data_IF_349654014895
#
_entry.id   IF_349654014895
#
_cell.length_a   1.000
_cell.length_b   1.000
_cell.length_c   1.000
_cell.angle_alpha   90.00
_cell.angle_beta   90.00
_cell.angle_gamma   90.00
#
_symmetry.space_group_name_H-M   'P 1'
#
loop_
_entity.id
_entity.type
_entity.pdbx_description
1 polymer ?
#
# COMPACT_ATOMS: atom_id res chain seq x y z
N UNK A 1 -20.23 -2.13 21.29
CA UNK A 1 -20.91 -1.30 20.30
C UNK A 1 -19.72 -1.00 19.53
N UNK A 2 -19.94 -1.46 17.89
CA UNK A 2 -18.50 -1.74 17.41
C UNK A 2 -18.34 -0.66 16.31
N UNK A 3 -18.22 0.36 16.44
CA UNK A 3 -17.35 1.07 15.63
C UNK A 3 -16.26 1.00 14.43
N UNK A 4 -16.90 -0.30 13.57
CA UNK A 4 -16.24 -1.33 12.93
C UNK A 4 -15.53 -0.42 12.02
N UNK A 5 -14.64 -0.34 11.14
CA UNK A 5 -13.79 -0.81 9.86
C UNK A 5 -14.05 -0.24 8.73
N UNK A 6 -15.10 0.60 8.97
CA UNK A 6 -16.10 0.93 7.42
C UNK A 6 -15.68 2.20 7.01
N UNK A 7 -15.80 3.13 7.51
CA UNK A 7 -15.22 4.42 7.03
C UNK A 7 -14.21 5.05 6.24
N UNK A 8 -12.45 3.77 6.24
CA UNK A 8 -11.81 4.46 6.13
C UNK A 8 -11.23 4.58 4.45
N UNK A 9 -11.98 2.99 4.23
CA UNK A 9 -12.16 2.86 2.83
C UNK A 9 -12.84 3.25 2.17
N UNK A 10 -13.61 3.64 3.04
CA UNK A 10 -15.47 4.75 1.75
C UNK A 10 -14.64 6.06 1.37
N UNK A 11 -13.80 6.55 1.99
CA UNK A 11 -13.28 7.70 1.52
C UNK A 11 -12.12 7.58 0.79
N UNK A 12 -10.98 6.72 0.74
CA UNK A 12 -10.07 6.34 -0.64
C UNK A 12 -10.85 5.65 -1.42
N UNK A 13 -12.12 5.13 -1.44
CA UNK A 13 -12.70 4.28 -2.76
C UNK A 13 -13.87 5.09 -3.23
N UNK A 14 -13.86 6.54 -2.63
CA UNK A 14 -15.14 7.32 -3.68
C UNK A 14 -15.31 7.09 -5.05
N UNK A 15 -16.67 6.91 -5.22
CA UNK A 15 -16.99 6.69 -6.91
C UNK A 15 -15.87 6.95 -7.90
N UNK A 16 -15.36 8.11 -8.20
CA UNK A 16 -14.04 8.73 -8.70
C UNK A 16 -12.94 7.69 -9.03
N UNK A 17 -12.98 6.41 -8.33
CA UNK A 17 -11.49 5.80 -8.64
C UNK A 17 -11.66 4.48 -8.98
N UNK A 18 -13.20 3.76 -8.53
CA UNK A 18 -13.08 2.39 -9.07
C UNK A 18 -12.31 1.68 -8.64
N UNK A 19 -11.40 1.40 -7.27
CA UNK A 19 -10.67 0.28 -6.87
C UNK A 19 -11.49 -0.24 -5.76
N UNK A 20 -11.54 -1.85 -5.93
CA UNK A 20 -12.52 -2.37 -5.39
C UNK A 20 -11.78 -2.31 -4.10
N UNK A 21 -12.79 -2.16 -2.66
CA UNK A 21 -12.63 -1.72 -1.49
C UNK A 21 -12.38 -3.18 -0.68
N UNK A 22 -12.69 -3.86 -0.77
CA UNK A 22 -12.17 -5.65 -0.74
C UNK A 22 -11.26 -6.12 -0.53
N UNK A 23 -10.66 -5.35 -2.19
CA UNK A 23 -9.50 -6.23 -2.42
C UNK A 23 -8.27 -5.21 -1.96
N UNK A 24 -9.10 -3.91 -1.72
CA UNK A 24 -8.18 -2.91 -0.85
C UNK A 24 -7.54 -3.12 0.93
N UNK A 25 -8.79 -3.82 0.89
CA UNK A 25 -8.65 -4.00 2.57
C UNK A 25 -7.36 -5.09 2.72
N UNK A 26 -7.97 -6.39 2.14
CA UNK A 26 -6.76 -7.28 1.72
C UNK A 26 -5.55 -7.42 1.67
N UNK A 27 -4.82 -5.91 0.78
CA UNK A 27 -3.98 -5.26 0.58
C UNK A 27 -3.34 -4.67 1.97
N UNK A 28 -4.01 -3.84 2.28
CA UNK A 28 -3.67 -2.88 3.49
C UNK A 28 -3.70 -4.63 4.83
N UNK A 29 -4.41 -5.35 4.73
CA UNK A 29 -4.12 -5.98 5.83
C UNK A 29 -2.81 -6.82 5.78
N UNK A 30 -2.38 -7.19 4.50
CA UNK A 30 -1.36 -8.28 4.16
C UNK A 30 -0.02 -7.01 4.28
N UNK A 31 -0.05 -5.55 4.18
CA UNK A 31 0.92 -4.96 4.32
C UNK A 31 1.27 -4.62 5.84
N UNK A 32 0.02 -4.63 7.08
CA UNK A 32 0.38 -4.97 8.43
C UNK A 32 1.12 -6.11 8.90
N UNK A 33 0.56 -6.98 7.71
CA UNK A 33 1.18 -8.23 8.18
C UNK A 33 3.02 -7.98 8.41
N UNK A 34 3.43 -8.18 7.51
CA UNK A 34 4.15 -7.40 6.64
C UNK A 34 5.26 -6.63 7.02
N UNK A 35 4.78 -5.16 7.55
CA UNK A 35 5.12 -4.38 8.92
C UNK A 35 5.41 -5.10 10.09
N UNK A 36 4.53 -5.53 10.69
CA UNK A 36 4.95 -6.43 11.62
C UNK A 36 5.71 -7.47 12.37
N UNK A 37 6.01 -8.79 10.81
CA UNK A 37 6.32 -9.95 11.05
C UNK A 37 7.78 -9.44 10.20
N UNK A 38 8.02 -8.39 9.55
CA UNK A 38 9.05 -8.18 8.59
C UNK A 38 9.68 -9.77 8.01
N UNK A 39 10.74 -9.95 7.21
CA UNK A 39 11.14 -11.39 7.06
C UNK A 39 12.70 -11.59 7.48
N UNK A 40 12.95 -12.75 7.59
CA UNK A 40 14.04 -13.23 8.30
C UNK A 40 14.91 -12.35 9.59
N UNK A 41 14.19 -11.75 10.52
CA UNK A 41 14.55 -10.65 11.40
C UNK A 41 14.67 -9.83 11.07
N UNK A 42 14.11 -9.07 9.90
CA UNK A 42 14.12 -7.72 9.08
C UNK A 42 12.99 -7.29 8.89
N UNK A 43 12.56 -5.55 8.66
CA UNK A 43 11.93 -4.99 8.54
C UNK A 43 12.41 -4.86 7.32
N UNK A 44 10.99 -4.79 5.86
CA UNK A 44 11.25 -4.68 4.74
C UNK A 44 9.80 -3.56 4.32
N UNK A 45 10.42 -2.84 3.75
CA UNK A 45 9.60 -1.77 2.96
C UNK A 45 9.26 -2.74 1.70
N UNK A 46 7.79 -2.53 1.53
CA UNK A 46 7.09 -3.31 0.16
C UNK A 46 6.20 -2.32 -0.26
N UNK A 47 5.96 -2.21 -1.88
CA UNK A 47 4.63 -0.83 -2.29
C UNK A 47 3.89 -1.76 -2.78
N UNK A 48 2.52 -1.92 -2.65
CA UNK A 48 1.55 -2.10 -3.57
C UNK A 48 0.57 -1.16 -4.27
N UNK A 49 0.33 -1.62 -5.33
CA UNK A 49 -0.58 -0.36 -6.34
C UNK A 49 -1.64 -1.43 -6.74
N UNK A 50 -2.62 -1.01 -6.21
CA UNK A 50 -4.01 -1.25 -6.17
C UNK A 50 -4.99 -1.04 -7.13
N UNK A 51 -5.53 -1.53 -8.11
CA UNK A 51 -6.63 -0.88 -9.54
C UNK A 51 -5.28 -0.68 -10.72
N UNK A 52 -6.46 -0.22 -11.45
CA UNK A 52 -6.31 0.38 -12.96
C UNK A 52 -4.66 -0.21 -13.26
N UNK A 53 -4.65 -1.50 -12.94
CA UNK A 53 -3.46 -2.36 -13.37
C UNK A 53 -2.91 -2.46 -14.69
N UNK A 54 -3.66 -1.72 -15.70
CA UNK A 54 -3.30 -1.95 -17.18
C UNK A 54 -2.62 -0.76 -17.48
N UNK A 55 -3.07 0.57 -16.99
CA UNK A 55 -1.79 1.77 -17.03
C UNK A 55 -1.15 1.77 -15.71
N UNK A 56 -0.70 1.00 -14.59
CA UNK A 56 -0.05 0.97 -13.65
C UNK A 56 1.36 0.06 -14.21
N UNK A 57 1.40 -1.23 -15.05
CA UNK A 57 1.98 -1.38 -15.85
C UNK A 57 2.55 -1.11 -17.24
N UNK A 58 1.87 0.20 -17.32
CA UNK A 58 2.03 1.06 -18.71
C UNK A 58 3.02 1.63 -18.44
N UNK A 59 3.00 1.88 -17.09
CA UNK A 59 3.86 3.36 -16.31
C UNK A 59 5.00 2.67 -15.56
N UNK A 60 5.37 1.54 -15.35
CA UNK A 60 6.41 0.83 -14.57
C UNK A 60 7.31 0.01 -15.43
N UNK A 61 8.30 -0.60 -14.79
CA UNK A 61 9.26 -1.69 -15.83
C UNK A 61 9.92 -2.46 -14.83
N UNK A 62 9.94 -3.73 -15.38
CA UNK A 62 10.33 -4.79 -14.77
C UNK A 62 11.68 -4.63 -14.53
N UNK A 63 12.11 -4.65 -12.94
CA UNK A 63 13.58 -4.72 -12.37
C UNK A 63 14.25 -5.88 -12.79
N UNK A 64 13.72 -7.10 -12.58
CA UNK A 64 14.06 -8.10 -12.91
C UNK A 64 12.81 -8.82 -13.81
N UNK A 65 13.34 -10.32 -14.19
CA UNK A 65 11.90 -11.04 -14.56
C UNK A 65 11.06 -11.44 -13.56
N UNK A 66 10.03 -10.96 -14.09
CA UNK A 66 8.88 -11.10 -13.47
C UNK A 66 8.65 -11.98 -12.31
N UNK A 67 8.48 -12.43 -11.31
CA UNK A 67 8.20 -14.10 -10.89
C UNK A 67 6.67 -14.12 -10.95
N UNK A 68 5.93 -13.50 -11.08
CA UNK A 68 4.27 -14.16 -11.11
C UNK A 68 4.34 -14.15 -12.56
N UNK A 69 4.99 -13.96 -13.89
CA UNK A 69 4.73 -13.73 -15.22
C UNK A 69 4.10 -15.67 -15.65
N UNK A 70 3.54 -15.73 -16.23
CA UNK A 70 3.25 -17.16 -16.71
C UNK A 70 2.52 -18.15 -15.66
N UNK A 71 2.53 -17.42 -14.57
CA UNK A 71 1.25 -18.08 -13.27
C UNK A 71 0.04 -17.72 -13.95
N UNK A 72 -0.74 -18.85 -13.85
CA UNK A 72 -2.13 -18.33 -14.09
C UNK A 72 -2.94 -17.41 -12.62
N UNK A 73 -4.24 -16.76 -13.20
CA UNK A 73 -4.24 -15.91 -12.34
C UNK A 73 -5.26 -16.43 -10.77
N UNK A 74 -5.76 -17.71 -10.61
CA UNK A 74 -6.19 -18.48 -9.84
C UNK A 74 -5.12 -18.91 -8.99
N UNK A 75 -4.32 -19.20 -9.48
CA UNK A 75 -2.66 -19.20 -8.77
C UNK A 75 -1.79 -17.76 -7.74
N UNK A 76 -3.00 -16.90 -7.81
CA UNK A 76 -2.13 -15.56 -7.64
C UNK A 76 -3.16 -14.68 -6.81
N UNK A 77 -4.33 -15.34 -6.23
CA UNK A 77 -5.05 -14.48 -5.42
C UNK A 77 -4.60 -13.92 -4.22
N UNK A 78 -4.78 -12.50 -3.31
CA UNK A 78 -4.72 -11.77 -2.43
C UNK A 78 -5.42 -12.66 -1.56
N UNK A 79 -6.49 -13.29 -1.58
CA UNK A 79 -6.92 -14.20 -0.36
C UNK A 79 -6.37 -15.41 -0.09
N UNK A 80 -5.54 -15.81 -1.05
CA UNK A 80 -4.97 -17.33 -0.61
C UNK A 80 -3.72 -16.98 0.78
N UNK A 81 -3.82 -17.48 1.75
CA UNK A 81 -2.78 -17.84 2.48
C UNK A 81 -1.49 -18.85 1.85
N UNK A 82 -1.11 -19.04 0.94
CA UNK A 82 0.04 -20.21 0.24
C UNK A 82 0.40 -18.61 -0.46
N UNK A 83 -0.17 -17.94 -1.28
CA UNK A 83 0.03 -17.05 -1.89
C UNK A 83 0.36 -15.51 -1.27
N UNK A 84 0.22 -15.06 0.26
CA UNK A 84 -0.05 -13.76 1.21
C UNK A 84 1.81 -14.30 1.62
N UNK A 85 2.00 -15.69 1.64
CA UNK A 85 3.23 -16.36 2.62
C UNK A 85 4.43 -16.18 0.94
N UNK A 86 3.83 -16.51 -0.29
CA UNK A 86 4.48 -16.31 -1.28
C UNK A 86 5.12 -14.45 -1.81
N UNK A 87 4.31 -13.46 -1.38
CA UNK A 87 4.46 -12.25 -1.59
C UNK A 87 4.92 -11.86 -0.41
N UNK A 88 5.01 -12.38 0.67
CA UNK A 88 5.77 -11.94 1.86
C UNK A 88 7.57 -12.06 1.48
N UNK A 89 7.85 -13.44 0.94
CA UNK A 89 8.99 -13.56 0.18
C UNK A 89 9.46 -12.69 -0.53
N UNK A 90 8.48 -12.32 -1.63
CA UNK A 90 9.10 -12.02 -2.61
C UNK A 90 9.01 -10.33 -2.33
N UNK A 91 8.73 -9.73 -1.15
CA UNK A 91 8.57 -8.19 -0.68
C UNK A 91 9.92 -8.17 -0.22
N UNK A 92 10.74 -9.01 -0.12
CA UNK A 92 12.48 -8.93 0.31
C UNK A 92 12.95 -8.20 -1.04
N UNK A 93 12.31 -8.48 -2.13
CA UNK A 93 12.58 -7.89 -3.35
C UNK A 93 12.06 -6.17 -3.34
N UNK A 94 13.27 -5.62 -4.23
CA UNK A 94 12.25 -4.04 -4.56
C UNK A 94 11.65 -4.01 -6.05
N UNK A 95 11.20 -2.96 -5.36
CA UNK A 95 9.89 -2.75 -6.96
C UNK A 95 8.60 -2.65 -6.17
N UNK A 96 7.81 -2.83 -7.40
CA UNK A 96 6.12 -2.53 -6.38
C UNK A 96 5.48 -4.20 -7.29
N UNK A 97 4.65 -4.26 -6.07
CA UNK A 97 3.31 -5.20 -6.76
C UNK A 97 2.48 -4.73 -7.52
N UNK A 98 1.95 -5.11 -8.35
CA UNK A 98 0.73 -4.80 -9.23
C UNK A 98 -0.26 -5.80 -8.75
N UNK A 99 -1.62 -5.18 -8.01
CA UNK A 99 -2.65 -5.99 -7.73
C UNK A 99 -3.81 -5.59 -8.50
N UNK A 100 -4.70 -6.58 -9.61
CA UNK A 100 -5.92 -5.71 -10.15
C UNK A 100 -7.14 -5.67 -8.97
N UNK A 101 -7.97 -5.45 -9.34
CA UNK A 101 -9.22 -5.23 -8.90
C UNK A 101 -10.27 -6.47 -8.48
N UNK A 102 -9.71 -7.25 -9.20
CA UNK A 102 -10.24 -8.95 -8.81
C UNK A 102 -9.59 -9.31 -8.16
N UNK A 103 -8.49 -8.71 -6.97
CA UNK A 103 -7.37 -9.71 -5.72
C UNK A 103 -6.28 -10.46 -6.48
N UNK A 104 -6.14 -10.29 -7.69
CA UNK A 104 -5.19 -10.87 -8.29
C UNK A 104 -3.59 -9.85 -8.33
N UNK A 105 -2.91 -10.63 -7.68
CA UNK A 105 -1.32 -10.26 -7.53
C UNK A 105 -0.85 -10.18 -9.26
N UNK A 106 -0.63 -9.34 -10.16
CA UNK A 106 -0.42 -9.26 -11.68
C UNK A 106 1.14 -9.31 -11.93
N UNK A 107 1.94 -8.74 -10.93
CA UNK A 107 2.86 -8.47 -11.43
C UNK A 107 3.90 -8.11 -9.70
N UNK A 108 5.06 -8.11 -9.65
CA UNK A 108 6.50 -8.06 -8.54
C UNK A 108 7.26 -7.38 -9.39
N UNK A 109 8.50 -7.18 -8.47
CA UNK A 109 9.47 -6.15 -8.92
C UNK A 109 9.27 -5.13 -9.67
N UNK A 110 8.35 -4.40 -10.12
CA UNK A 110 7.99 -3.29 -11.02
C UNK A 110 8.76 -2.03 -10.01
N UNK A 111 9.84 -1.22 -10.93
CA UNK A 111 9.88 0.10 -10.99
C UNK A 111 9.03 1.07 -11.33
N UNK A 112 8.81 1.47 -10.25
CA UNK A 112 7.98 2.55 -10.60
C UNK A 112 8.96 4.34 -10.99
N UNK A 113 8.78 5.31 -12.03
CA UNK A 113 9.66 6.45 -12.16
C UNK A 113 8.80 7.29 -11.03
N UNK A 114 9.58 7.91 -10.34
CA UNK A 114 8.67 8.96 -9.90
C UNK A 114 9.17 10.19 -10.48
N UNK A 115 8.11 11.03 -10.99
CA UNK A 115 8.42 11.99 -11.54
C UNK A 115 8.14 13.31 -10.80
N UNK A 116 8.96 13.82 -10.53
CA UNK A 116 9.50 14.84 -9.28
C UNK A 116 8.51 16.42 -9.82
N UNK A 117 8.05 16.60 -10.52
CA UNK A 117 7.63 18.20 -10.45
C UNK A 117 6.29 18.49 -10.31
N UNK A 118 5.60 17.22 -9.34
CA UNK A 118 4.22 17.65 -8.97
C UNK A 118 3.92 17.00 -7.75
N UNK A 119 4.56 16.46 -7.10
CA UNK A 119 4.19 15.76 -6.06
C UNK A 119 4.52 15.94 -4.58
N UNK A 120 3.30 16.58 -3.97
CA UNK A 120 3.20 17.00 -2.74
C UNK A 120 3.61 15.90 -1.74
N UNK A 121 4.43 15.68 -1.56
CA UNK A 121 5.32 13.86 -0.63
C UNK A 121 6.02 14.72 0.69
N UNK A 122 5.04 14.89 1.99
CA UNK A 122 5.50 15.12 3.05
C UNK A 122 7.40 14.83 3.25
N UNK A 123 8.59 15.62 3.53
CA UNK A 123 9.79 15.24 3.77
C UNK A 123 10.18 14.13 4.66
N UNK A 124 11.57 13.59 3.93
CA UNK A 124 11.66 12.76 4.94
C UNK A 124 11.05 11.29 4.92
N UNK A 125 9.96 11.09 3.27
CA UNK A 125 9.55 10.00 2.87
C UNK A 125 10.89 9.53 1.83
N UNK A 126 11.03 8.12 2.02
CA UNK A 126 11.83 7.42 1.47
C UNK A 126 11.41 7.50 -0.48
N UNK A 127 12.21 6.88 -1.25
CA UNK A 127 11.93 6.49 -2.60
C UNK A 127 10.50 5.93 -2.71
N UNK A 128 10.24 4.90 -2.15
CA UNK A 128 8.96 3.79 -2.40
C UNK A 128 7.64 4.76 -2.10
N UNK A 129 8.11 5.90 -1.19
CA UNK A 129 6.99 6.51 -0.90
C UNK A 129 6.82 8.00 -2.15
N UNK A 130 7.97 8.22 -2.99
CA UNK A 130 7.65 9.21 -3.99
C UNK A 130 6.98 8.13 -4.84
N UNK A 131 7.25 6.87 -5.05
CA UNK A 131 6.90 5.85 -5.69
C UNK A 131 5.44 5.97 -5.80
N UNK A 132 4.76 5.54 -4.91
CA UNK A 132 3.62 5.62 -4.56
C UNK A 132 2.44 6.42 -4.69
N UNK A 133 3.18 7.56 -4.29
CA UNK A 133 2.70 9.02 -4.89
C UNK A 133 2.50 9.28 -5.55
N UNK A 134 3.39 8.96 -7.11
CA UNK A 134 3.32 9.22 -8.11
C UNK A 134 2.58 8.20 -9.04
N UNK A 135 2.67 7.27 -8.48
CA UNK A 135 1.71 6.06 -9.29
C UNK A 135 0.52 6.14 -8.94
N UNK A 136 0.22 6.49 -7.81
CA UNK A 136 -1.49 7.29 -7.65
C UNK A 136 -1.84 8.66 -7.80
N UNK A 137 -1.06 9.42 -8.10
CA UNK A 137 -1.03 10.69 -9.22
C UNK A 137 -1.55 10.25 -10.60
N UNK A 138 -0.69 9.59 -11.46
CA UNK A 138 -0.84 9.50 -12.59
C UNK A 138 -1.71 8.20 -13.18
N UNK A 139 -2.62 7.62 -12.22
CA UNK A 139 -3.38 6.16 -12.57
C UNK A 139 -4.99 6.65 -11.81
N UNK A 140 -5.47 5.65 -11.90
CA UNK A 140 -6.74 5.70 -10.82
C UNK A 140 -6.65 4.58 -10.13
N UNK A 141 -5.27 4.23 -9.47
CA UNK A 141 -4.55 3.26 -8.46
C UNK A 141 -4.59 3.94 -7.10
N UNK A 142 -4.69 3.18 -6.16
CA UNK A 142 -4.32 3.39 -4.86
C UNK A 142 -3.01 2.93 -4.36
N UNK A 143 -2.22 3.36 -3.85
CA UNK A 143 -1.10 2.58 -2.99
C UNK A 143 -0.68 2.87 -1.92
N UNK A 144 -0.13 1.12 -2.01
CA UNK A 144 0.18 1.11 -0.11
C UNK A 144 1.76 0.49 0.14
N UNK A 145 1.69 1.85 0.96
CA UNK A 145 3.63 1.64 1.00
C UNK A 145 4.08 1.24 2.40
N UNK A 146 4.28 0.12 3.00
CA UNK A 146 4.83 -0.35 4.11
C UNK A 146 6.68 -0.06 4.19
N UNK A 147 6.77 0.86 5.05
CA UNK A 147 7.99 1.30 5.53
C UNK A 147 8.98 0.22 6.50
N UNK A 148 9.95 0.42 6.04
CA UNK A 148 11.45 -0.30 6.54
C UNK A 148 11.38 0.03 8.30
N UNK A 149 10.37 1.12 8.42
CA UNK A 149 9.94 2.13 9.85
C UNK A 149 8.54 1.07 10.38
N UNK A 150 8.34 -0.03 9.70
CA UNK A 150 7.38 -0.62 10.33
C UNK A 150 5.89 -0.28 10.07
N UNK A 151 5.94 1.33 9.56
CA UNK A 151 4.41 2.19 9.25
C UNK A 151 3.24 1.69 7.66
N UNK A 152 2.59 1.69 8.15
CA UNK A 152 2.00 1.86 6.42
C UNK A 152 1.08 2.80 6.11
N UNK A 153 1.61 3.24 5.10
CA UNK A 153 0.68 4.37 4.28
C UNK A 153 0.49 3.96 3.26
N UNK A 154 -0.87 4.94 2.92
CA UNK A 154 -1.59 5.18 1.80
C UNK A 154 -1.75 6.24 0.59
N UNK A 155 -1.28 5.96 -0.18
CA UNK A 155 -1.23 7.22 -1.46
C UNK A 155 -2.59 7.31 -2.19
N UNK A 156 -3.24 8.25 -2.42
CA UNK A 156 -4.28 8.32 -3.53
C UNK A 156 -4.02 9.92 -4.28
N UNK A 157 -4.68 10.04 -5.35
CA UNK A 157 -4.19 11.39 -6.66
C UNK A 157 -2.58 11.97 -6.30
N UNK A 158 -1.65 11.54 -5.57
CA UNK A 158 -0.20 11.44 -4.84
C UNK A 158 0.07 12.24 -3.80
N UNK A 159 -1.69 12.12 -2.95
CA UNK A 159 -1.45 12.95 -1.58
C UNK A 159 -1.64 11.29 -1.05
N UNK A 160 -1.29 11.57 0.20
CA UNK A 160 -0.91 10.75 1.33
C UNK A 160 -2.42 10.95 2.11
N UNK A 161 -3.02 9.96 2.23
CA UNK A 161 -4.58 10.12 2.86
C UNK A 161 -4.74 9.33 4.20
N UNK A 162 -3.85 8.61 4.48
CA UNK A 162 -3.79 7.41 5.92
C UNK A 162 -2.65 7.00 6.21
N UNK A 163 -2.26 7.16 7.71
CA UNK A 163 -1.24 6.19 8.33
C UNK A 163 -1.66 5.36 9.16
N UNK A 164 -1.18 4.11 8.89
CA UNK A 164 -1.54 3.01 9.92
C UNK A 164 -0.12 3.12 10.54
N UNK A 165 -0.51 2.86 12.08
CA UNK A 165 0.42 2.21 12.92
C UNK A 165 0.40 0.65 14.01
N UNK A 166 0.83 -0.02 12.88
CA UNK A 166 0.69 -1.67 13.35
C UNK A 166 1.34 -1.88 14.65
N UNK A 167 1.84 -1.28 15.72
CA UNK A 167 2.31 -1.78 16.95
C UNK A 167 1.72 -0.05 17.83
N UNK A 168 0.62 -0.32 18.99
CA UNK A 168 0.36 1.21 19.68
C UNK A 168 1.39 1.63 20.33
N UNK A 169 2.57 0.98 21.12
CA UNK A 169 4.06 1.28 21.44
C UNK A 169 4.20 2.39 20.63
N UNK A 170 4.18 2.49 19.41
CA UNK A 170 4.91 3.13 18.41
C UNK A 170 4.36 4.35 18.09
N UNK A 171 3.28 5.07 18.93
CA UNK A 171 2.41 6.27 19.17
C UNK A 171 3.22 7.30 19.89
N UNK A 172 3.73 6.53 20.97
CA UNK A 172 4.80 7.58 21.92
C UNK A 172 5.71 8.61 21.25
N UNK A 173 5.69 9.74 20.61
CA UNK A 173 6.29 10.37 19.97
C UNK A 173 6.36 10.49 18.35
N UNK A 174 5.35 9.50 17.82
CA UNK A 174 4.89 9.70 16.28
C UNK A 174 4.16 11.20 16.27
N UNK A 175 4.82 11.92 15.61
CA UNK A 175 4.19 12.96 14.30
C UNK A 175 3.16 12.66 13.21
N UNK A 176 1.97 12.78 13.20
CA UNK A 176 1.18 12.53 11.94
C UNK A 176 1.84 13.28 11.04
N UNK A 177 2.41 12.79 9.48
CA UNK A 177 2.28 13.66 8.23
C UNK A 177 1.06 13.96 7.36
N UNK A 178 -0.30 13.88 7.69
CA UNK A 178 -0.95 14.28 7.26
C UNK A 178 -1.22 16.02 7.26
N UNK A 179 -1.51 16.58 6.25
CA UNK A 179 -1.89 17.77 5.94
C UNK A 179 -3.17 18.16 6.73
N UNK A 180 -3.33 19.00 7.30
CA UNK A 180 -4.93 19.05 8.06
C UNK A 180 -5.20 18.82 9.34
N UNK A 181 -6.32 18.98 9.56
CA UNK A 181 -7.13 18.31 10.96
C UNK A 181 -6.73 16.58 10.38
N UNK A 182 -5.85 15.80 11.84
CA UNK A 182 -6.45 14.79 11.43
C UNK A 182 -7.52 13.75 12.68
N UNK A 183 -7.75 12.66 12.38
CA UNK A 183 -8.50 12.07 13.57
C UNK A 183 -7.46 10.65 13.89
N UNK A 184 -7.38 10.08 14.92
CA UNK A 184 -6.63 8.71 15.16
C UNK A 184 -7.54 8.03 16.00
N UNK A 185 -7.81 6.67 15.05
CA UNK A 185 -8.44 5.51 15.66
C UNK A 185 -7.75 4.54 16.12
N UNK A 186 -8.38 4.14 17.10
CA UNK A 186 -7.36 2.72 17.39
C UNK A 186 -8.41 1.41 17.57
N UNK A 187 -7.84 0.34 16.87
CA UNK A 187 -8.24 -0.79 16.81
C UNK A 187 -7.57 -1.99 17.24
N UNK A 188 -8.28 -2.85 18.63
CA UNK A 188 -7.04 -3.83 19.22
C UNK A 188 -6.16 -3.50 19.13
N UNK A 189 -4.85 -3.57 18.02
CA UNK A 189 -3.34 -3.43 18.04
C UNK A 189 -2.72 -2.36 17.11
N UNK A 190 -3.65 -2.14 16.21
CA UNK A 190 -3.72 -0.92 15.61
C UNK A 190 -3.93 0.43 15.96
N UNK A 191 -2.99 1.70 15.25
CA UNK A 191 -3.73 3.08 15.18
C UNK A 191 -3.77 3.46 14.16
N UNK A 192 -4.83 4.12 13.47
CA UNK A 192 -5.26 4.41 11.88
C UNK A 192 -5.18 6.15 12.17
N UNK A 193 -4.25 6.66 11.40
CA UNK A 193 -4.58 8.12 11.55
C UNK A 193 -4.86 8.49 9.78
N UNK A 194 -5.78 9.53 9.74
CA UNK A 194 -6.27 9.76 8.47
C UNK A 194 -7.00 11.34 8.54
N UNK A 195 -7.29 12.00 7.43
CA UNK A 195 -7.55 13.34 7.58
C UNK A 195 -9.00 13.24 8.40
N UNK A 196 -9.31 14.99 9.04
CA UNK A 196 -10.62 14.80 9.54
C UNK A 196 -11.22 15.30 8.54
N UNK A 197 -12.65 15.45 8.33
CA UNK A 197 -13.44 16.07 7.42
C UNK A 197 -13.70 17.59 8.17
#
# INVERSE_FOLDING_TARGET
>A
MILSKTNLYEEICSERREVNTSVLKQVVSLAVEIAREGREGRKIGTLFVVGDSGEVIRRSKPMILDPLQGHPDEDKSIEDPNVRETIKELAQLDGAFVVSNAGVVLSAARYIDAASDSLNVPLGLGSRHMAGASISQQTGAVAVVVSESSMVRMFDDGELVSEIVPELWMIEGYRSRLEGQTQTRQDEDVAVISRAD
#
